data_IF_919573321516
#
_entry.id   IF_919573321516
#
_cell.length_a   1.000
_cell.length_b   1.000
_cell.length_c   1.000
_cell.angle_alpha   90.00
_cell.angle_beta   90.00
_cell.angle_gamma   90.00
#
_symmetry.space_group_name_H-M   'P 1'
#
loop_
_entity.id
_entity.type
_entity.pdbx_description
1 polymer ?
#
# COMPACT_ATOMS: atom_id res chain seq x y z
N UNK A 1 -32.64 2.00 20.97
CA UNK A 1 -33.30 2.58 19.95
C UNK A 1 -32.90 1.02 19.35
N UNK A 2 -34.64 0.58 18.27
CA UNK A 2 -33.95 -0.66 17.22
C UNK A 2 -33.25 -0.26 16.28
N UNK A 3 -32.01 -0.72 15.57
CA UNK A 3 -31.39 -0.73 14.92
C UNK A 3 -32.38 -0.89 13.41
N UNK A 4 -32.14 0.41 12.47
CA UNK A 4 -32.78 0.70 10.93
C UNK A 4 -32.61 -0.01 10.31
N UNK A 5 -33.47 -0.62 9.84
CA UNK A 5 -33.12 -2.04 8.54
C UNK A 5 -33.73 -1.38 7.10
N UNK A 6 -32.54 -1.78 6.49
CA UNK A 6 -32.70 -0.90 4.88
C UNK A 6 -32.54 -2.75 3.86
N UNK A 7 -33.37 -2.72 3.00
CA UNK A 7 -33.87 -3.38 1.92
C UNK A 7 -32.88 -3.34 0.88
N UNK A 8 -32.04 -3.97 0.53
CA UNK A 8 -31.09 -4.15 -0.89
C UNK A 8 -31.56 -4.71 -2.45
N UNK A 9 -31.21 -4.53 -3.16
CA UNK A 9 -31.71 -5.02 -4.95
C UNK A 9 -31.17 -6.79 -4.50
N UNK A 10 -31.60 -7.78 -5.26
CA UNK A 10 -31.58 -9.33 -5.01
C UNK A 10 -29.89 -9.35 -5.50
N UNK A 11 -29.21 -8.45 -6.89
CA UNK A 11 -27.75 -8.96 -6.92
C UNK A 11 -26.97 -8.20 -5.54
N UNK A 12 -27.34 -6.72 -4.77
CA UNK A 12 -25.83 -7.08 -3.93
C UNK A 12 -26.31 -8.10 -2.71
N UNK A 13 -27.33 -8.60 -2.68
CA UNK A 13 -27.85 -9.66 -1.64
C UNK A 13 -26.80 -10.80 -1.76
N UNK A 14 -26.96 -11.58 -3.26
CA UNK A 14 -26.17 -12.36 -3.66
C UNK A 14 -24.67 -11.79 -3.45
N UNK A 15 -24.09 -11.17 -3.64
CA UNK A 15 -23.01 -10.38 -3.43
C UNK A 15 -22.74 -10.26 -1.78
N UNK A 16 -23.10 -10.21 -0.68
CA UNK A 16 -23.17 -9.67 0.46
C UNK A 16 -23.17 -11.70 1.41
N UNK A 17 -24.03 -12.38 0.18
CA UNK A 17 -23.98 -13.68 0.45
C UNK A 17 -22.70 -14.37 0.49
N UNK A 18 -21.80 -14.07 -0.27
CA UNK A 18 -20.41 -14.62 -1.07
C UNK A 18 -19.65 -13.80 -0.83
N UNK A 19 -19.81 -13.17 0.36
CA UNK A 19 -19.05 -12.01 1.08
C UNK A 19 -18.37 -10.66 0.81
N UNK A 20 -19.14 -10.43 0.13
CA UNK A 20 -18.44 -9.31 -0.67
C UNK A 20 -18.62 -8.20 0.28
N UNK A 21 -17.70 -6.97 0.74
CA UNK A 21 -18.19 -6.20 1.69
C UNK A 21 -18.80 -5.01 1.21
N UNK A 22 -19.48 -4.77 0.08
CA UNK A 22 -19.25 -3.25 -0.41
C UNK A 22 -20.98 -3.46 -0.96
N UNK A 23 -21.68 -2.78 -0.81
CA UNK A 23 -23.17 -2.15 -1.34
C UNK A 23 -23.07 -0.95 -2.23
N UNK A 24 -23.19 -1.94 -3.63
CA UNK A 24 -22.78 -0.54 -4.43
C UNK A 24 -24.34 0.29 -5.06
N UNK A 25 -24.04 1.59 -4.93
CA UNK A 25 -25.13 2.65 -5.44
C UNK A 25 -25.89 1.98 -6.23
N UNK A 26 -27.13 1.92 -6.43
CA UNK A 26 -28.52 0.94 -7.61
C UNK A 26 -29.67 2.01 -7.11
N UNK A 27 -30.45 1.36 -7.95
CA UNK A 27 -31.50 1.84 -8.21
C UNK A 27 -32.63 1.11 -6.58
N UNK A 28 -32.43 0.58 -6.06
CA UNK A 28 -32.95 -0.06 -4.93
C UNK A 28 -32.39 0.98 -3.29
N UNK A 29 -31.09 0.95 -3.51
CA UNK A 29 -30.56 1.93 -2.53
C UNK A 29 -31.12 3.29 -2.73
N UNK A 30 -31.11 3.67 -3.68
CA UNK A 30 -31.91 5.12 -3.96
C UNK A 30 -32.82 5.14 -3.72
N UNK A 31 -33.72 4.21 -2.90
CA UNK A 31 -35.00 4.39 -2.47
C UNK A 31 -34.28 4.44 -1.08
N UNK A 32 -33.70 4.40 -0.19
CA UNK A 32 -33.43 4.13 1.40
C UNK A 32 -33.81 5.68 1.97
N UNK A 33 -33.96 5.96 3.15
CA UNK A 33 -34.50 7.35 3.48
C UNK A 33 -33.58 8.23 3.39
N UNK A 34 -33.79 9.79 2.74
CA UNK A 34 -32.85 10.58 2.92
C UNK A 34 -32.65 11.11 4.19
N UNK A 35 -32.85 10.91 5.58
CA UNK A 35 -32.51 11.00 6.98
C UNK A 35 -31.01 10.12 7.43
N UNK A 36 -31.43 9.06 6.09
CA UNK A 36 -30.07 8.17 6.70
C UNK A 36 -28.47 9.41 6.67
N UNK A 37 -27.54 8.65 7.75
CA UNK A 37 -26.68 9.15 8.53
C UNK A 37 -25.67 9.03 7.97
N UNK A 38 -24.43 9.41 7.69
CA UNK A 38 -22.90 9.13 7.30
C UNK A 38 -22.21 8.48 8.57
N UNK A 39 -22.22 7.34 8.39
CA UNK A 39 -21.46 6.45 9.56
C UNK A 39 -22.96 5.91 10.44
N UNK A 40 -24.17 5.91 9.86
CA UNK A 40 -25.14 5.05 10.63
C UNK A 40 -24.91 3.70 10.97
N UNK A 41 -25.33 2.93 11.47
CA UNK A 41 -25.19 1.25 11.56
C UNK A 41 -27.09 1.35 11.33
N UNK A 42 -26.76 -0.12 10.51
CA UNK A 42 -28.08 -0.49 9.66
C UNK A 42 -27.69 -2.02 9.59
N UNK A 43 -29.24 -2.81 9.71
CA UNK A 43 -29.17 -3.73 9.45
C UNK A 43 -29.72 -3.81 7.32
N UNK A 44 -28.90 -4.84 6.50
CA UNK A 44 -29.69 -5.13 5.50
C UNK A 44 -30.28 -6.06 5.39
N UNK A 45 -31.09 -5.66 4.39
CA UNK A 45 -32.25 -7.27 4.44
C UNK A 45 -32.12 -7.23 3.11
N UNK A 46 -32.45 -8.72 2.84
CA UNK A 46 -33.06 -9.33 1.34
C UNK A 46 -34.42 -8.51 0.31
N UNK A 47 -34.76 -8.62 -0.49
CA UNK A 47 -36.06 -8.09 -1.17
C UNK A 47 -37.09 -8.92 -0.36
N UNK A 48 -36.79 -10.30 0.11
CA UNK A 48 -38.20 -10.97 0.96
C UNK A 48 -37.81 -10.71 2.27
N UNK A 49 -37.19 -10.08 3.20
CA UNK A 49 -37.23 -9.77 4.51
C UNK A 49 -35.77 -10.25 5.16
N UNK A 50 -35.13 -10.71 4.59
CA UNK A 50 -34.30 -11.88 5.71
C UNK A 50 -32.86 -11.17 5.70
N UNK A 51 -32.56 -11.01 7.33
CA UNK A 51 -31.23 -10.05 7.16
C UNK A 51 -30.10 -10.64 6.74
N UNK A 52 -29.42 -9.92 6.61
CA UNK A 52 -28.40 -10.33 5.29
C UNK A 52 -26.86 -9.47 6.11
N UNK A 53 -26.42 -8.28 7.29
CA UNK A 53 -25.84 -7.88 7.27
C UNK A 53 -26.21 -6.74 8.49
N UNK A 54 -25.06 -6.22 9.34
CA UNK A 54 -24.92 -5.08 10.05
C UNK A 54 -23.94 -4.55 9.17
N UNK A 55 -24.53 -2.99 8.51
CA UNK A 55 -23.68 -2.35 7.50
C UNK A 55 -23.40 -0.85 7.80
N UNK A 56 -21.85 -0.25 8.25
CA UNK A 56 -21.52 1.09 8.14
C UNK A 56 -22.63 2.06 6.93
N UNK A 57 -23.28 3.02 7.06
CA UNK A 57 -23.96 3.88 5.87
C UNK A 57 -22.60 4.98 5.47
N UNK A 58 -22.98 5.20 3.92
CA UNK A 58 -22.42 6.11 3.89
C UNK A 58 -23.33 6.78 2.30
N UNK A 59 -24.16 7.30 2.89
CA UNK A 59 -25.31 7.76 1.90
C UNK A 59 -24.43 8.78 0.93
N UNK A 60 -24.94 8.78 -0.64
CA UNK A 60 -24.43 9.89 -1.51
C UNK A 60 -22.84 9.26 -2.43
N UNK A 61 -22.19 8.23 -1.51
CA UNK A 61 -20.92 7.75 -2.29
C UNK A 61 -21.59 6.32 -3.44
N UNK A 62 -20.49 5.91 -4.45
CA UNK A 62 -20.70 4.95 -4.85
C UNK A 62 -20.96 3.38 -4.23
N UNK A 63 -19.84 3.20 -3.11
CA UNK A 63 -20.11 2.54 -2.25
C UNK A 63 -21.14 3.00 -0.98
N UNK A 64 -22.08 2.55 -0.89
CA UNK A 64 -23.30 3.20 -0.28
C UNK A 64 -23.35 2.50 1.45
N UNK A 65 -22.96 1.54 1.32
CA UNK A 65 -22.41 1.03 2.95
C UNK A 65 -21.40 0.03 2.27
N UNK A 66 -20.98 -0.39 3.84
CA UNK A 66 -19.99 -1.29 4.19
C UNK A 66 -20.54 -2.60 5.39
N UNK A 67 -20.37 -3.75 4.82
CA UNK A 67 -20.91 -4.61 5.51
C UNK A 67 -19.93 -4.74 6.98
N UNK A 68 -20.40 -4.45 7.89
CA UNK A 68 -19.09 -4.90 9.18
C UNK A 68 -19.61 -6.21 10.07
N UNK A 69 -20.88 -7.01 9.69
CA UNK A 69 -21.10 -7.85 10.33
C UNK A 69 -21.99 -8.77 9.49
N UNK A 70 -21.74 -10.09 9.51
CA UNK A 70 -22.82 -10.90 8.77
C UNK A 70 -24.53 -11.43 10.30
N UNK A 71 -24.58 -10.99 11.35
CA UNK A 71 -25.10 -10.61 12.30
C UNK A 71 -25.27 -10.06 12.85
N UNK A 72 -26.35 -9.47 13.30
CA UNK A 72 -27.30 -7.84 14.27
C UNK A 72 -25.76 -7.91 15.15
N UNK A 73 -25.03 -6.99 15.07
CA UNK A 73 -23.94 -6.49 16.37
C UNK A 73 -23.70 -4.60 16.46
N UNK A 74 -23.68 -4.67 17.81
CA UNK A 74 -23.63 -3.32 18.19
C UNK A 74 -22.31 -2.33 18.20
N UNK A 75 -22.64 -1.82 17.39
CA UNK A 75 -20.39 -1.34 16.96
C UNK A 75 -19.87 -0.46 18.56
N UNK A 76 -19.63 -1.48 19.10
CA UNK A 76 -19.49 -0.28 20.66
C UNK A 76 -17.49 -0.85 20.79
N UNK A 77 -17.47 -0.41 21.84
CA UNK A 77 -16.18 -0.58 22.15
C UNK A 77 -15.69 -1.89 22.36
N UNK A 78 -16.34 -2.94 22.85
CA UNK A 78 -16.24 -4.66 23.06
C UNK A 78 -16.01 -4.86 21.64
N UNK A 79 -16.91 -4.48 20.36
CA UNK A 79 -17.02 -4.94 19.28
C UNK A 79 -15.50 -4.74 18.67
N UNK A 80 -15.27 -3.20 18.59
CA UNK A 80 -13.37 -2.98 18.23
C UNK A 80 -12.64 -3.64 18.72
N UNK A 81 -12.95 -4.14 20.06
CA UNK A 81 -11.70 -4.65 20.55
C UNK A 81 -11.10 -5.99 20.11
N UNK A 82 -12.51 -7.00 19.99
CA UNK A 82 -12.36 -8.37 19.24
C UNK A 82 -12.10 -8.46 18.13
N UNK A 83 -12.11 -7.12 16.95
CA UNK A 83 -11.71 -6.85 16.25
C UNK A 83 -9.93 -6.77 16.07
N UNK A 84 -9.75 -5.79 16.70
CA UNK A 84 -8.49 -5.25 16.80
C UNK A 84 -7.25 -6.65 16.78
N UNK A 85 -8.23 -7.28 18.45
CA UNK A 85 -7.34 -8.61 19.22
C UNK A 85 -7.36 -9.32 18.01
N UNK A 86 -8.01 -9.67 16.70
CA UNK A 86 -8.09 -10.81 15.65
C UNK A 86 -7.03 -10.06 14.91
N UNK A 87 -7.29 -9.13 14.50
CA UNK A 87 -6.25 -8.71 13.76
C UNK A 87 -4.74 -8.79 14.67
N UNK A 88 -4.43 -8.19 15.40
CA UNK A 88 -2.92 -8.17 15.74
C UNK A 88 -2.69 -9.48 15.94
N UNK A 89 -3.29 -10.83 16.29
CA UNK A 89 -3.28 -11.91 17.01
C UNK A 89 -2.88 -12.98 15.47
N UNK A 90 -3.39 -12.53 13.97
CA UNK A 90 -2.93 -12.44 12.99
C UNK A 90 -1.17 -11.93 12.31
N UNK A 91 -1.33 -11.03 12.78
CA UNK A 91 0.16 -10.32 12.63
C UNK A 91 1.33 -11.22 13.58
N UNK A 92 0.74 -10.85 14.63
CA UNK A 92 1.86 -12.19 15.62
C UNK A 92 1.83 -13.37 15.14
N UNK A 93 0.88 -14.01 14.40
CA UNK A 93 1.38 -15.03 14.31
C UNK A 93 2.55 -15.27 12.80
N UNK A 94 1.77 -14.42 11.92
CA UNK A 94 2.57 -14.60 10.50
C UNK A 94 3.91 -13.47 10.47
N UNK A 95 4.26 -12.52 11.36
CA UNK A 95 5.39 -11.84 11.51
C UNK A 95 6.49 -12.15 12.57
N UNK A 96 7.40 -12.71 12.16
CA UNK A 96 8.15 -13.11 13.63
C UNK A 96 8.60 -11.81 14.21
N UNK A 97 8.34 -11.77 15.63
CA UNK A 97 8.78 -10.93 16.48
C UNK A 97 10.35 -10.50 16.62
N UNK A 98 10.73 -9.21 16.90
CA UNK A 98 12.05 -8.56 17.49
C UNK A 98 12.84 -8.45 16.31
N UNK A 99 12.03 -8.48 15.21
CA UNK A 99 12.50 -8.04 13.74
C UNK A 99 11.77 -6.63 13.37
N UNK A 100 10.84 -6.70 13.33
CA UNK A 100 10.06 -5.43 13.08
C UNK A 100 9.06 -5.27 13.71
N UNK A 101 9.36 -3.80 13.26
CA UNK A 101 8.34 -2.78 14.50
C UNK A 101 7.21 -2.33 14.06
N UNK A 102 7.51 -1.71 12.12
CA UNK A 102 6.86 -1.13 11.49
C UNK A 102 5.99 -2.61 10.33
N UNK A 103 4.43 -2.30 10.56
CA UNK A 103 3.71 -3.10 10.13
C UNK A 103 2.43 -2.65 9.95
N UNK A 104 1.96 -3.28 8.70
CA UNK A 104 0.05 -3.12 9.09
C UNK A 104 -0.68 -4.27 9.79
N UNK A 105 -1.08 -3.42 11.01
CA UNK A 105 -2.07 -3.97 12.41
C UNK A 105 -3.77 -4.07 11.81
N UNK A 106 -4.09 -3.51 11.11
CA UNK A 106 -5.97 -3.20 10.15
C UNK A 106 -5.90 -3.23 8.71
N UNK A 107 -5.86 -3.78 7.76
CA UNK A 107 -6.52 -4.12 6.29
C UNK A 107 -7.56 -3.69 6.22
N UNK A 108 -8.62 -2.80 6.45
CA UNK A 108 -9.85 -2.57 5.52
C UNK A 108 -10.40 -3.77 6.00
N UNK A 109 -11.42 -4.34 4.92
CA UNK A 109 -11.71 -4.76 4.56
C UNK A 109 -11.39 -6.62 4.80
N UNK A 110 -10.18 -6.24 4.38
CA UNK A 110 -9.47 -7.80 5.46
C UNK A 110 -9.64 -8.60 6.52
N UNK A 111 -9.78 -7.57 7.44
CA UNK A 111 -10.42 -7.55 8.92
C UNK A 111 -11.38 -7.21 9.29
N UNK A 112 -12.15 -6.80 8.64
CA UNK A 112 -13.59 -6.62 9.32
C UNK A 112 -13.61 -4.97 9.34
N UNK A 113 -13.03 -4.12 9.13
CA UNK A 113 -13.39 -2.76 8.75
C UNK A 113 -13.12 -2.11 7.71
N UNK A 114 -14.41 -2.34 6.84
CA UNK A 114 -13.90 -1.48 5.53
C UNK A 114 -13.23 -0.10 5.34
N UNK A 115 -12.34 0.07 4.69
CA UNK A 115 -12.45 1.77 4.34
C UNK A 115 -11.24 2.04 5.90
N UNK A 116 -10.65 1.31 7.02
CA UNK A 116 -10.26 1.90 7.96
C UNK A 116 -8.72 0.77 7.89
N UNK A 117 -7.96 1.69 8.18
CA UNK A 117 -6.18 1.07 8.57
C UNK A 117 -5.49 1.37 9.66
N UNK A 118 -5.12 0.57 9.98
CA UNK A 118 -3.98 1.16 11.08
C UNK A 118 -2.67 0.44 10.97
N UNK A 119 -1.98 1.44 11.25
CA UNK A 119 -0.24 1.20 11.01
C UNK A 119 0.15 1.11 11.91
N UNK A 120 1.39 0.35 12.15
CA UNK A 120 2.37 0.38 13.03
C UNK A 120 3.94 1.41 12.95
N UNK A 121 3.88 1.71 14.03
CA UNK A 121 5.33 2.63 13.50
C UNK A 121 6.36 2.34 15.30
N UNK A 122 7.01 1.58 15.38
CA UNK A 122 7.15 1.48 16.64
C UNK A 122 6.18 1.36 17.68
N UNK A 123 6.19 2.58 18.52
CA UNK A 123 5.00 2.59 19.67
C UNK A 123 4.03 3.66 19.39
N UNK A 124 4.32 4.49 17.80
CA UNK A 124 3.15 4.84 17.42
C UNK A 124 2.25 4.75 16.80
N UNK A 125 1.05 4.58 16.80
CA UNK A 125 0.29 4.10 15.52
C UNK A 125 -0.17 5.49 14.54
N UNK A 126 -0.71 5.02 13.32
CA UNK A 126 -1.30 5.33 12.33
C UNK A 126 -2.78 5.28 11.73
N UNK A 127 -3.75 5.48 12.02
CA UNK A 127 -5.28 5.21 11.65
C UNK A 127 -5.10 5.87 10.32
N UNK A 128 -5.96 5.37 9.44
CA UNK A 128 -6.12 6.20 8.30
C UNK A 128 -7.90 5.47 8.30
N UNK A 129 -8.72 6.97 7.72
CA UNK A 129 -10.07 6.44 7.26
C UNK A 129 -10.18 6.62 5.74
N UNK A 130 -10.70 6.05 4.94
CA UNK A 130 -10.94 5.91 3.24
C UNK A 130 -12.25 6.38 3.16
N UNK A 131 -12.97 6.63 4.38
CA UNK A 131 -14.39 6.98 3.91
C UNK A 131 -14.43 7.77 5.44
N UNK A 132 -15.56 8.89 5.17
CA UNK A 132 -16.03 9.58 6.00
C UNK A 132 -16.64 8.53 6.91
N UNK A 133 -17.61 7.52 7.06
CA UNK A 133 -17.97 6.99 7.28
C UNK A 133 -17.95 6.66 8.80
N UNK A 134 -16.61 6.48 9.09
CA UNK A 134 -15.98 6.12 10.66
C UNK A 134 -15.69 7.75 11.01
N UNK A 135 -16.08 8.59 11.22
CA UNK A 135 -15.78 9.53 11.92
C UNK A 135 -17.09 9.77 12.75
N UNK A 136 -18.14 9.84 12.67
CA UNK A 136 -18.76 9.15 14.06
C UNK A 136 -18.56 8.47 15.22
N UNK A 137 -17.49 7.43 14.98
CA UNK A 137 -17.31 6.32 15.51
C UNK A 137 -15.56 6.33 16.13
N UNK A 138 -15.66 7.89 15.82
CA UNK A 138 -13.56 7.81 16.13
C UNK A 138 -13.52 7.24 17.44
N UNK A 139 -14.09 8.46 18.70
CA UNK A 139 -14.20 8.64 19.93
C UNK A 139 -13.83 6.67 20.59
N UNK A 140 -14.79 5.90 20.46
CA UNK A 140 -15.16 4.68 20.49
C UNK A 140 -14.01 3.72 20.06
N UNK A 141 -13.48 4.11 18.75
CA UNK A 141 -12.22 3.25 18.17
C UNK A 141 -11.28 3.57 18.97
N UNK A 142 -10.82 4.81 18.90
CA UNK A 142 -9.24 5.23 19.65
C UNK A 142 -9.22 4.82 21.20
N UNK A 143 -10.18 4.93 22.10
CA UNK A 143 -10.44 4.31 23.14
C UNK A 143 -10.37 2.81 23.10
N UNK A 144 -10.51 2.10 22.40
CA UNK A 144 -10.50 0.50 22.04
C UNK A 144 -9.21 0.39 21.48
N UNK A 145 -8.47 1.15 20.85
CA UNK A 145 -7.03 0.89 20.42
C UNK A 145 -5.87 1.32 21.71
N UNK A 146 -6.76 2.06 22.62
CA UNK A 146 -5.48 2.54 23.37
C UNK A 146 -5.49 1.16 24.30
N UNK A 147 -6.61 0.92 24.72
CA UNK A 147 -6.94 0.05 26.16
C UNK A 147 -6.37 -1.85 25.26
N UNK A 148 -5.93 -1.78 23.95
CA UNK A 148 -5.80 -2.83 23.36
C UNK A 148 -4.19 -3.29 22.91
N UNK A 149 -3.88 -2.07 22.93
CA UNK A 149 -2.50 -1.41 21.97
C UNK A 149 -1.65 -0.85 22.65
N UNK A 150 -2.10 -0.26 23.68
CA UNK A 150 -1.35 1.23 24.21
C UNK A 150 -0.45 1.70 23.93
N UNK A 151 -0.81 2.04 22.65
CA UNK A 151 0.38 3.52 22.35
C UNK A 151 0.72 4.27 22.43
N UNK A 152 2.24 4.76 22.52
CA UNK A 152 2.42 6.15 22.61
C UNK A 152 1.90 7.48 22.60
N UNK A 153 1.48 7.33 21.26
CA UNK A 153 0.90 7.88 20.02
C UNK A 153 -0.48 7.41 19.25
N UNK A 154 -1.33 7.95 18.99
CA UNK A 154 -2.14 7.83 17.89
C UNK A 154 -2.40 9.01 17.22
N UNK A 155 -2.22 8.74 15.74
CA UNK A 155 -2.46 9.91 14.63
C UNK A 155 -3.84 9.49 13.89
N UNK A 156 -4.35 9.90 13.86
CA UNK A 156 -5.38 10.16 12.47
C UNK A 156 -4.96 10.67 11.69
N UNK A 157 -5.38 9.93 10.28
CA UNK A 157 -5.06 10.43 8.67
C UNK A 157 -6.41 10.54 7.81
N UNK A 158 -6.71 11.27 7.19
CA UNK A 158 -7.92 11.16 6.54
C UNK A 158 -7.59 10.72 4.95
N UNK A 159 -7.69 10.02 4.03
CA UNK A 159 -8.09 9.47 2.75
C UNK A 159 -8.76 9.68 1.82
N UNK A 160 -9.77 10.44 1.33
CA UNK A 160 -10.15 10.30 0.69
C UNK A 160 -10.04 10.19 -1.01
N UNK A 161 -10.85 9.79 -1.72
CA UNK A 161 -10.65 9.62 -3.53
C UNK A 161 -10.15 10.67 -4.09
N UNK A 162 -10.41 11.89 -3.81
CA UNK A 162 -9.52 13.39 -3.98
C UNK A 162 -8.41 13.65 -3.69
N UNK A 163 -8.06 12.80 -2.39
CA UNK A 163 -6.45 13.30 -1.38
C UNK A 163 -5.69 14.45 -2.56
N UNK A 164 -5.68 14.11 -3.29
CA UNK A 164 -4.34 14.52 -4.30
C UNK A 164 -4.66 16.30 -4.82
N UNK A 165 -6.22 15.91 -5.11
CA UNK A 165 -6.70 17.24 -5.52
C UNK A 165 -6.77 17.96 -4.14
N UNK A 166 -7.34 17.25 -3.30
CA UNK A 166 -7.37 18.28 -2.06
C UNK A 166 -5.69 18.68 -1.00
N UNK A 167 -4.96 17.90 -1.46
CA UNK A 167 -3.76 18.62 -0.97
C UNK A 167 -2.78 19.50 -1.86
N UNK A 168 -3.57 19.67 -2.91
CA UNK A 168 -3.17 20.72 -4.46
C UNK A 168 -3.69 21.85 -3.71
N UNK A 169 -4.82 22.12 -2.96
CA UNK A 169 -5.41 22.94 -3.00
C UNK A 169 -5.11 23.96 -1.50
N UNK A 170 -4.07 23.40 -0.94
CA UNK A 170 -3.65 24.06 0.38
C UNK A 170 -3.87 23.61 1.73
N UNK A 171 -2.81 22.63 2.30
CA UNK A 171 -3.16 22.38 3.93
C UNK A 171 -2.68 20.74 3.58
N UNK A 172 -1.47 19.95 3.72
CA UNK A 172 -1.17 19.25 3.91
C UNK A 172 -1.31 18.90 5.60
N UNK A 173 -1.58 20.05 6.53
CA UNK A 173 -1.32 19.54 7.87
C UNK A 173 -2.94 19.70 8.44
N UNK A 174 -3.63 19.76 7.91
CA UNK A 174 -5.21 19.60 8.16
C UNK A 174 -5.58 18.04 7.42
N UNK A 175 -4.86 17.22 7.20
CA UNK A 175 -5.18 15.81 6.62
C UNK A 175 -4.42 14.63 7.82
N UNK A 176 -3.66 15.18 8.78
CA UNK A 176 -2.80 14.30 9.69
C UNK A 176 -3.38 15.43 11.23
N UNK A 177 -3.69 14.49 12.38
CA UNK A 177 -3.91 15.11 13.10
C UNK A 177 -3.44 14.02 14.39
N UNK A 178 -2.39 14.15 16.21
CA UNK A 178 -2.23 13.22 16.87
C UNK A 178 -3.85 13.20 17.73
N UNK A 179 -4.35 12.03 17.83
CA UNK A 179 -5.73 12.16 18.67
C UNK A 179 -5.39 11.66 19.80
N UNK A 180 -4.46 11.25 20.37
CA UNK A 180 -4.28 10.32 21.69
C UNK A 180 -2.54 10.75 21.96
N UNK A 181 -2.24 10.40 23.20
CA UNK A 181 -0.87 10.44 23.50
C UNK A 181 0.49 11.32 22.70
N UNK A 182 1.21 11.40 23.37
CA UNK A 182 2.65 12.17 22.52
C UNK A 182 2.53 12.05 21.23
N UNK A 183 3.46 13.00 20.19
CA UNK A 183 3.85 13.13 19.38
C UNK A 183 4.69 11.88 19.11
N UNK A 184 5.02 11.62 18.12
CA UNK A 184 6.29 11.16 17.38
C UNK A 184 7.39 12.31 17.21
N UNK A 185 8.81 12.03 17.40
CA UNK A 185 9.74 12.86 17.18
C UNK A 185 9.72 12.79 15.38
N UNK A 186 10.16 14.11 14.98
CA UNK A 186 10.16 14.64 13.05
C UNK A 186 10.13 13.48 12.51
N UNK A 187 11.53 12.52 13.13
CA UNK A 187 12.03 11.58 11.95
C UNK A 187 12.39 10.61 13.25
N UNK A 188 11.10 9.51 13.16
CA UNK A 188 11.44 8.10 13.90
C UNK A 188 11.89 7.10 13.13
N UNK A 189 13.06 6.92 13.92
CA UNK A 189 13.57 5.81 13.54
C UNK A 189 12.33 4.20 13.86
N UNK A 190 12.34 3.41 12.83
CA UNK A 190 11.69 2.36 13.25
C UNK A 190 12.33 0.74 12.50
N UNK A 191 12.08 -0.17 13.16
CA UNK A 191 12.70 -1.26 12.28
C UNK A 191 11.89 -2.28 11.62
N UNK A 192 12.48 -2.80 10.65
CA UNK A 192 11.97 -3.51 9.30
C UNK A 192 12.94 -4.56 8.80
N UNK A 193 12.61 -6.05 9.39
CA UNK A 193 13.56 -6.87 8.99
C UNK A 193 14.65 -6.83 9.31
N UNK A 194 15.48 -6.15 10.45
CA UNK A 194 16.19 -6.33 11.34
C UNK A 194 17.23 -4.79 10.73
N UNK A 195 16.44 -4.33 9.43
CA UNK A 195 17.07 -2.64 8.70
C UNK A 195 16.36 -1.58 9.92
N UNK A 196 17.13 -0.41 9.83
CA UNK A 196 15.95 0.56 10.27
C UNK A 196 15.72 1.48 9.38
N UNK A 197 14.53 1.86 9.60
CA UNK A 197 13.34 2.90 8.11
C UNK A 197 13.46 4.53 9.58
N UNK A 198 13.83 5.50 8.66
CA UNK A 198 13.72 6.33 9.20
C UNK A 198 11.96 7.33 8.34
N UNK A 199 11.05 7.07 9.44
CA UNK A 199 9.45 7.64 8.84
C UNK A 199 9.42 9.00 9.62
N UNK A 200 8.38 9.60 8.75
CA UNK A 200 7.76 10.53 9.34
C UNK A 200 6.37 10.60 9.51
N UNK A 201 5.74 10.71 10.36
CA UNK A 201 3.95 10.45 10.91
C UNK A 201 3.10 11.71 10.90
N UNK A 202 3.76 12.55 11.17
CA UNK A 202 3.13 14.81 10.88
C UNK A 202 3.34 15.25 9.48
N UNK A 203 3.70 14.81 8.66
CA UNK A 203 3.94 15.36 7.23
C UNK A 203 3.36 14.37 5.88
N UNK A 204 3.08 14.93 4.95
CA UNK A 204 2.75 14.80 3.90
C UNK A 204 1.69 13.77 3.68
N UNK A 205 1.57 12.93 2.02
CA UNK A 205 0.61 12.29 1.69
C UNK A 205 1.40 10.78 2.22
N UNK A 206 3.01 10.37 2.38
CA UNK A 206 3.31 9.52 2.52
C UNK A 206 4.29 9.51 4.29
N UNK A 207 4.52 8.14 4.92
CA UNK A 207 5.15 8.10 5.89
C UNK A 207 6.70 7.84 5.89
N UNK A 208 7.18 7.97 4.48
CA UNK A 208 8.28 6.92 4.13
C UNK A 208 8.75 6.14 3.94
N UNK A 209 7.99 5.14 4.54
CA UNK A 209 8.31 3.21 4.35
C UNK A 209 6.99 2.87 3.42
N UNK A 210 6.59 2.12 2.60
CA UNK A 210 5.42 1.09 2.11
C UNK A 210 5.56 -0.21 2.63
N UNK A 211 4.90 -0.44 3.65
CA UNK A 211 4.81 -1.53 4.59
C UNK A 211 4.08 -2.97 3.87
N UNK A 212 3.78 -2.72 2.78
CA UNK A 212 3.23 -4.16 1.73
C UNK A 212 4.03 -4.13 0.83
N UNK A 213 5.66 -3.55 0.84
CA UNK A 213 6.94 -4.15 0.02
C UNK A 213 7.39 -4.27 0.89
N UNK A 214 7.34 -5.52 2.40
CA UNK A 214 8.20 -5.19 3.38
C UNK A 214 8.72 -6.62 3.05
N UNK A 215 8.00 -8.36 2.29
CA UNK A 215 8.51 -9.34 1.88
C UNK A 215 9.28 -9.32 0.91
N UNK A 216 9.11 -8.46 -0.07
CA UNK A 216 9.66 -7.88 -1.37
C UNK A 216 10.53 -7.15 -1.28
N UNK A 217 10.77 -6.27 -0.38
CA UNK A 217 12.10 -6.14 0.20
C UNK A 217 13.09 -7.26 0.73
N UNK A 218 12.87 -8.04 1.68
CA UNK A 218 13.20 -9.27 2.30
C UNK A 218 13.59 -9.72 0.88
N UNK A 219 13.46 -10.29 -0.20
CA UNK A 219 13.42 -11.28 -1.06
C UNK A 219 14.63 -10.19 -2.16
N UNK A 220 14.63 -8.75 -2.74
CA UNK A 220 15.45 -8.39 -3.08
C UNK A 220 16.57 -8.21 -2.14
N UNK A 221 16.82 -8.07 -0.89
CA UNK A 221 18.01 -8.29 0.14
C UNK A 221 18.47 -9.30 -0.43
N UNK A 222 17.97 -10.32 -0.29
CA UNK A 222 18.86 -11.54 0.03
C UNK A 222 18.92 -12.45 -1.92
N UNK A 223 18.73 -11.35 -2.71
CA UNK A 223 18.87 -11.55 -4.25
C UNK A 223 20.25 -10.43 -4.35
N UNK A 224 20.58 -10.04 -3.21
CA UNK A 224 21.88 -8.54 -3.71
C UNK A 224 22.86 -8.70 -3.88
N UNK A 225 23.09 -9.91 -3.19
CA UNK A 225 24.99 -10.02 -2.82
C UNK A 225 25.76 -9.94 -3.85
N UNK A 226 26.79 -8.99 -3.89
CA UNK A 226 28.06 -9.08 -4.89
C UNK A 226 27.29 -8.83 -6.27
N UNK A 227 26.27 -8.20 -6.30
CA UNK A 227 25.34 -7.44 -7.30
C UNK A 227 25.66 -5.63 -7.72
N UNK A 228 25.68 -5.21 -9.04
CA UNK A 228 25.57 -4.20 -9.29
C UNK A 228 24.07 -3.89 -9.26
N UNK A 229 23.45 -2.79 -8.09
CA UNK A 229 22.05 -2.91 -8.24
C UNK A 229 21.51 -1.15 -8.92
N UNK A 230 20.32 -1.66 -9.85
CA UNK A 230 19.91 -0.49 -10.14
C UNK A 230 18.36 0.17 -9.62
N UNK A 231 17.90 0.81 -8.04
CA UNK A 231 16.94 0.94 -7.91
C UNK A 231 15.57 2.00 -8.74
N UNK A 232 14.96 2.12 -9.63
CA UNK A 232 14.24 3.21 -10.00
C UNK A 232 13.23 3.46 -9.39
N UNK A 233 12.65 4.58 -9.20
CA UNK A 233 11.65 5.38 -8.23
C UNK A 233 12.07 4.96 -6.89
N UNK A 234 13.12 5.13 -6.60
CA UNK A 234 13.39 4.76 -5.81
C UNK A 234 12.71 5.44 -3.93
N UNK A 235 12.13 6.19 -4.54
CA UNK A 235 11.46 6.83 -3.15
C UNK A 235 12.03 7.05 -2.39
N UNK A 236 11.96 7.17 -0.67
CA UNK A 236 12.86 7.25 0.60
C UNK A 236 14.23 6.20 0.58
N UNK A 237 13.92 5.26 -0.60
CA UNK A 237 15.44 4.30 -1.00
C UNK A 237 15.13 3.05 -0.15
N UNK A 238 14.08 2.82 0.44
CA UNK A 238 14.26 1.42 1.16
C UNK A 238 14.96 0.26 0.30
N UNK A 239 14.47 0.06 -0.67
CA UNK A 239 14.84 -1.26 -1.17
C UNK A 239 16.61 -0.88 -1.38
N UNK A 240 17.10 0.62 -1.67
CA UNK A 240 18.47 0.84 -1.98
C UNK A 240 19.15 -0.02 -0.68
N UNK A 241 18.46 0.45 0.76
CA UNK A 241 19.34 -0.21 1.73
C UNK A 241 19.06 -1.68 1.97
N UNK A 242 17.66 -2.07 1.56
CA UNK A 242 18.06 -3.52 1.59
C UNK A 242 19.08 -4.35 0.70
N UNK A 243 19.10 -3.77 -0.28
CA UNK A 243 20.26 -4.25 -1.23
C UNK A 243 21.43 -4.03 -0.33
N UNK A 244 22.18 -3.09 -0.41
CA UNK A 244 23.58 -2.66 0.68
C UNK A 244 23.52 -3.92 1.62
N UNK A 245 22.42 -3.39 2.52
CA UNK A 245 22.59 -4.63 3.69
C UNK A 245 22.69 -6.43 2.96
N UNK A 246 21.94 -6.69 1.64
CA UNK A 246 22.50 -7.81 0.58
C UNK A 246 23.68 -8.05 0.97
N UNK A 247 24.78 -7.24 1.17
CA UNK A 247 25.67 -7.36 0.15
C UNK A 247 25.99 -6.80 -1.05
N UNK A 248 25.67 -6.34 -1.82
CA UNK A 248 25.74 -5.41 -2.96
C UNK A 248 26.65 -4.66 -3.27
N UNK A 249 27.14 -4.83 -4.36
CA UNK A 249 28.68 -4.48 -4.69
C UNK A 249 28.46 -2.77 -5.26
N UNK A 250 27.26 -2.47 -5.62
CA UNK A 250 26.84 -0.87 -5.86
C UNK A 250 25.60 -1.16 -5.94
N UNK A 251 24.75 0.38 -5.69
CA UNK A 251 23.44 0.44 -5.55
C UNK A 251 22.79 2.04 -6.34
N UNK A 252 22.94 1.71 -7.20
CA UNK A 252 22.24 3.08 -7.88
C UNK A 252 20.66 3.76 -7.63
N UNK A 253 20.44 4.33 -7.04
CA UNK A 253 18.86 5.17 -6.66
C UNK A 253 18.26 5.96 -7.60
N UNK A 254 16.96 5.79 -8.15
CA UNK A 254 16.97 7.06 -8.72
C UNK A 254 15.70 7.66 -8.75
N UNK A 255 15.83 9.11 -8.46
CA UNK A 255 14.12 9.51 -8.40
C UNK A 255 14.11 10.99 -8.75
N UNK A 256 13.17 11.50 -8.78
CA UNK A 256 12.71 12.94 -9.31
C UNK A 256 13.30 13.82 -8.13
N UNK A 257 12.49 13.72 -7.49
CA UNK A 257 12.40 14.22 -5.89
C UNK A 257 14.05 14.13 -4.92
N UNK A 258 14.76 15.51 -5.33
CA UNK A 258 16.00 15.17 -4.44
C UNK A 258 16.07 15.25 -2.59
N UNK A 259 13.98 15.23 -1.82
CA UNK A 259 13.80 15.28 -0.48
C UNK A 259 13.94 14.22 -0.60
N UNK A 260 13.57 12.81 -1.10
CA UNK A 260 13.36 11.51 -1.43
C UNK A 260 15.32 10.96 -1.22
N UNK A 261 15.72 11.24 -2.59
CA UNK A 261 17.10 10.95 -2.41
C UNK A 261 18.09 11.47 -0.87
N UNK A 262 17.86 12.79 -0.54
CA UNK A 262 18.24 13.34 0.74
C UNK A 262 17.61 12.09 1.61
N UNK A 263 16.73 12.11 1.68
CA UNK A 263 16.00 10.64 2.89
C UNK A 263 16.74 9.53 2.99
N UNK A 264 16.95 8.64 1.43
CA UNK A 264 18.05 7.86 1.29
C UNK A 264 18.91 7.43 1.42
N UNK A 265 19.81 8.85 1.50
CA UNK A 265 21.32 9.08 2.51
C UNK A 265 21.00 8.84 4.14
N UNK A 266 19.75 9.35 4.23
CA UNK A 266 19.97 9.13 5.59
C UNK A 266 19.72 8.11 6.35
N UNK A 267 18.76 6.95 5.47
CA UNK A 267 18.81 5.62 5.80
C UNK A 267 19.25 4.61 6.12
N UNK A 268 20.39 5.26 4.51
CA UNK A 268 21.87 4.17 4.48
C UNK A 268 22.82 4.56 6.19
N UNK A 269 22.96 6.13 6.11
CA UNK A 269 24.02 6.36 7.91
C UNK A 269 23.18 5.39 8.53
N UNK A 270 21.76 5.39 8.81
CA UNK A 270 21.40 4.79 9.98
C UNK A 270 21.37 3.67 10.29
N UNK A 271 21.90 2.83 9.16
CA UNK A 271 21.98 1.55 9.39
C UNK A 271 23.58 0.81 9.33
N UNK A 272 24.65 2.16 9.29
CA UNK A 272 25.78 2.33 8.92
C UNK A 272 26.59 1.04 7.67
N UNK A 273 25.95 1.50 6.46
CA UNK A 273 25.81 1.18 4.94
C UNK A 273 27.21 1.51 4.65
N UNK A 274 28.10 0.78 3.39
CA UNK A 274 28.76 1.96 2.85
C UNK A 274 28.37 2.62 2.04
N UNK A 275 28.72 4.31 2.15
CA UNK A 275 28.18 5.31 1.62
C UNK A 275 28.40 5.10 0.10
N UNK A 276 29.77 4.61 0.07
CA UNK A 276 30.22 4.40 -1.28
C UNK A 276 30.27 3.84 -2.22
N UNK A 277 29.12 2.85 -1.93
CA UNK A 277 28.86 1.53 -2.71
C UNK A 277 26.99 2.46 -2.76
N UNK A 278 26.64 3.71 -2.55
CA UNK A 278 25.69 4.52 -3.01
C UNK A 278 25.38 5.38 -3.42
N UNK A 279 25.16 5.39 -4.91
CA UNK A 279 24.57 6.26 -5.92
C UNK A 279 23.60 7.31 -6.03
N UNK A 280 23.18 8.27 -6.18
CA UNK A 280 22.19 8.92 -5.96
C UNK A 280 21.92 9.58 -7.00
N UNK A 281 20.98 9.13 -7.96
CA UNK A 281 20.70 9.91 -9.28
C UNK A 281 19.49 10.71 -9.25
N UNK A 282 19.75 11.87 -9.35
CA UNK A 282 18.18 12.59 -9.41
C UNK A 282 17.36 12.89 -11.20
N UNK A 283 16.68 12.71 -11.26
CA UNK A 283 16.38 12.96 -12.99
C UNK A 283 14.80 12.26 -13.03
N UNK A 284 14.18 12.16 -14.09
CA UNK A 284 12.91 11.42 -14.80
C UNK A 284 14.07 10.00 -15.11
N UNK A 285 13.00 9.21 -15.22
CA UNK A 285 13.35 7.45 -14.96
C UNK A 285 14.28 7.03 -16.38
N UNK A 286 12.76 7.96 -17.75
CA UNK A 286 13.20 7.80 -19.02
C UNK A 286 14.85 8.40 -19.52
N UNK A 287 14.93 9.29 -18.58
CA UNK A 287 16.15 10.27 -18.86
C UNK A 287 17.69 9.43 -18.74
N UNK A 288 17.41 9.31 -17.19
CA UNK A 288 18.50 8.53 -16.76
C UNK A 288 18.88 7.26 -17.08
N UNK A 289 17.43 6.35 -17.35
CA UNK A 289 17.78 5.21 -18.02
C UNK A 289 18.39 5.65 -19.93
N UNK A 290 17.76 6.11 -20.11
CA UNK A 290 18.58 6.59 -21.34
C UNK A 290 20.30 6.96 -21.46
N UNK A 291 20.04 7.99 -20.62
CA UNK A 291 21.90 8.26 -20.32
C UNK A 291 22.78 6.92 -19.46
N UNK A 292 21.89 5.91 -19.22
CA UNK A 292 23.27 4.89 -18.70
C UNK A 292 22.95 3.58 -19.58
N UNK A 293 22.12 3.86 -20.56
CA UNK A 293 22.22 3.13 -21.48
C UNK A 293 23.48 3.63 -22.61
N UNK A 294 23.71 5.07 -23.07
CA UNK A 294 24.74 5.59 -23.84
C UNK A 294 25.75 5.71 -23.44
N UNK A 295 26.18 5.29 -21.74
CA UNK A 295 27.40 5.64 -21.10
C UNK A 295 27.89 4.06 -21.28
N UNK A 296 26.85 3.01 -21.56
CA UNK A 296 27.09 1.60 -21.68
C UNK A 296 26.94 0.96 -19.73
N UNK A 297 26.31 1.41 -19.41
CA UNK A 297 26.23 1.14 -17.86
C UNK A 297 24.84 0.11 -17.93
N UNK A 298 25.56 -1.10 -17.15
CA UNK A 298 24.37 -2.54 -17.16
C UNK A 298 24.97 -2.66 -15.56
N UNK A 299 22.96 -3.26 -15.29
CA UNK A 299 23.61 -4.24 -13.43
C UNK A 299 22.82 -5.26 -13.29
N UNK A 300 23.57 -6.23 -12.62
CA UNK A 300 22.85 -7.60 -12.58
C UNK A 300 21.56 -7.23 -11.72
N UNK A 301 20.80 -6.89 -11.18
CA UNK A 301 19.90 -6.48 -10.36
C UNK A 301 18.73 -5.41 -10.50
N UNK A 302 17.98 -5.15 -10.73
CA UNK A 302 17.18 -4.23 -10.91
C UNK A 302 15.60 -3.68 -10.77
N UNK A 303 15.19 -3.44 -9.37
CA UNK A 303 13.90 -3.00 -8.65
C UNK A 303 13.37 -1.60 -9.59
N UNK A 304 12.14 -1.79 -9.66
CA UNK A 304 11.42 -0.70 -10.41
C UNK A 304 9.92 -1.09 -9.95
N UNK A 305 9.41 0.02 -9.05
CA UNK A 305 7.88 0.55 -8.81
C UNK A 305 7.61 2.07 -9.11
N UNK A 306 7.21 2.04 -10.55
CA UNK A 306 6.80 2.69 -10.56
C UNK A 306 5.41 3.38 -10.15
N UNK A 307 4.93 4.98 -9.61
CA UNK A 307 4.00 5.26 -9.13
C UNK A 307 2.66 5.10 -10.75
N UNK A 308 1.38 5.05 -9.77
CA UNK A 308 0.19 4.24 -10.47
C UNK A 308 0.18 5.38 -11.83
N UNK A 309 0.28 6.61 -11.40
CA UNK A 309 0.17 8.18 -12.34
C UNK A 309 1.24 9.23 -12.03
N UNK A 310 2.09 9.04 -12.75
CA UNK A 310 3.05 10.42 -12.77
C UNK A 310 2.89 11.61 -13.46
N UNK A 311 3.02 12.80 -13.20
CA UNK A 311 2.84 13.81 -14.06
C UNK A 311 3.87 14.63 -13.97
N UNK A 312 5.17 14.09 -14.53
CA UNK A 312 6.74 15.13 -14.19
C UNK A 312 6.64 15.13 -15.50
N UNK A 313 7.02 16.48 -16.11
CA UNK A 313 7.39 17.27 -17.12
C UNK A 313 6.04 17.60 -18.24
N UNK A 314 6.37 17.62 -19.69
CA UNK A 314 5.11 17.55 -20.41
C UNK A 314 4.62 16.36 -21.23
N UNK A 315 5.09 15.06 -20.61
CA UNK A 315 5.02 13.69 -20.94
C UNK A 315 3.82 13.40 -19.55
N UNK A 316 2.48 12.75 -19.59
CA UNK A 316 2.02 11.96 -18.94
C UNK A 316 2.69 10.66 -18.76
N UNK A 317 3.10 10.03 -17.76
CA UNK A 317 3.23 8.52 -17.61
C UNK A 317 2.29 7.94 -17.06
N UNK A 318 0.83 6.91 -17.79
CA UNK A 318 -0.19 6.48 -17.54
C UNK A 318 0.27 4.82 -17.26
N UNK A 319 0.03 4.30 -16.28
CA UNK A 319 0.63 2.96 -16.27
C UNK A 319 -0.12 1.91 -16.94
N UNK A 320 -1.14 2.10 -17.75
CA UNK A 320 -0.99 1.15 -19.52
C UNK A 320 -0.39 1.34 -20.33
N UNK A 321 -0.06 2.32 -20.61
CA UNK A 321 1.30 2.50 -22.22
C UNK A 321 2.88 2.63 -21.50
N UNK A 322 2.75 3.52 -20.09
CA UNK A 322 3.73 3.48 -19.40
C UNK A 322 4.52 2.06 -18.72
N UNK A 323 4.12 0.82 -18.48
CA UNK A 323 5.00 0.19 -17.88
C UNK A 323 5.43 -0.92 -19.35
N UNK A 324 4.75 -0.22 -20.21
CA UNK A 324 5.21 -1.88 -21.42
C UNK A 324 6.59 -0.91 -22.07
N UNK A 325 6.64 0.74 -22.22
CA UNK A 325 7.37 1.44 -22.28
C UNK A 325 8.36 1.63 -21.50
N UNK A 326 8.21 1.81 -19.92
CA UNK A 326 9.40 1.32 -18.86
C UNK A 326 10.40 0.51 -18.99
N UNK A 327 9.78 -0.93 -19.18
CA UNK A 327 10.49 -2.31 -19.69
C UNK A 327 11.05 -1.69 -20.61
N UNK A 328 10.61 -1.82 -21.97
CA UNK A 328 11.35 -1.46 -23.01
C UNK A 328 13.03 -0.49 -22.85
N UNK A 329 13.10 0.80 -22.03
CA UNK A 329 13.84 1.81 -21.98
C UNK A 329 14.71 1.05 -20.76
N UNK A 330 14.20 -0.25 -20.31
CA UNK A 330 15.04 -0.41 -18.58
C UNK A 330 15.87 -1.57 -19.43
N UNK A 331 15.73 -2.19 -20.73
CA UNK A 331 16.54 -3.56 -20.55
C UNK A 331 17.51 -3.14 -21.41
N UNK A 332 17.90 -2.44 -21.89
CA UNK A 332 19.66 -2.16 -22.08
C UNK A 332 20.48 -1.96 -21.20
N UNK A 333 20.18 -1.48 -19.67
CA UNK A 333 20.91 -1.19 -19.00
C UNK A 333 20.95 -2.56 -18.01
N UNK A 334 20.12 -3.94 -18.39
CA UNK A 334 19.71 -4.84 -17.46
C UNK A 334 21.11 -6.02 -18.21
N UNK A 335 21.74 -6.63 -17.60
CA UNK A 335 22.85 -7.52 -17.73
C UNK A 335 22.30 -8.44 -18.22
N UNK A 336 22.85 -9.03 -19.48
CA UNK A 336 22.05 -10.85 -20.05
C UNK A 336 21.99 -12.05 -18.41
N UNK A 337 20.78 -12.70 -18.43
CA UNK A 337 21.08 -12.81 -17.15
C UNK A 337 20.51 -12.74 -15.99
N UNK A 338 20.80 -11.31 -15.88
CA UNK A 338 20.33 -10.29 -14.95
C UNK A 338 18.77 -10.41 -14.41
N UNK A 339 18.31 -10.21 -13.05
CA UNK A 339 17.21 -9.98 -12.36
C UNK A 339 16.44 -9.13 -12.25
N UNK A 340 15.33 -9.05 -12.66
CA UNK A 340 14.13 -7.52 -12.95
C UNK A 340 13.35 -7.89 -11.73
N UNK A 341 13.22 -7.18 -10.30
CA UNK A 341 11.46 -6.99 -9.67
C UNK A 341 10.84 -5.86 -9.85
N UNK A 342 9.79 -6.29 -10.96
CA UNK A 342 8.81 -5.22 -11.18
C UNK A 342 7.84 -5.76 -10.86
N UNK A 343 7.15 -4.24 -10.02
CA UNK A 343 6.00 -3.77 -9.26
C UNK A 343 5.41 -3.07 -9.84
N UNK A 344 4.19 -3.40 -9.39
CA UNK A 344 2.56 -2.39 -9.93
C UNK A 344 1.92 -2.61 -8.74
N UNK A 345 1.05 -1.09 -8.26
CA UNK A 345 0.01 -1.45 -6.84
C UNK A 345 -1.16 -0.89 -7.71
N UNK A 346 -1.47 -0.99 -8.94
CA UNK A 346 -2.49 -0.31 -9.78
C UNK A 346 -3.05 -1.47 -9.59
N UNK A 347 -4.35 -0.76 -8.52
CA UNK A 347 -5.67 -1.80 -8.23
C UNK A 347 -6.37 -2.16 -9.75
N UNK A 348 -6.55 -1.28 -10.29
CA UNK A 348 -7.64 -1.48 -11.84
C UNK A 348 -6.77 -2.28 -12.75
N UNK A 349 -5.52 -2.65 -12.91
CA UNK A 349 -4.24 -3.71 -13.76
C UNK A 349 -4.42 -5.05 -12.94
N UNK A 350 -4.93 -6.11 -13.43
CA UNK A 350 -5.25 -7.57 -12.91
C UNK A 350 -4.07 -8.21 -13.10
N UNK A 351 -3.52 -8.90 -12.78
CA UNK A 351 -2.30 -10.05 -13.08
C UNK A 351 -2.06 -10.58 -14.32
N UNK A 352 -2.39 -10.47 -15.18
CA UNK A 352 -2.95 -11.09 -16.39
C UNK A 352 -2.52 -10.23 -17.60
N UNK A 353 -3.06 -8.90 -17.12
CA UNK A 353 -3.19 -7.53 -18.32
C UNK A 353 -1.53 -7.29 -17.37
N UNK A 354 -0.85 -7.13 -16.46
CA UNK A 354 0.36 -6.75 -16.26
C UNK A 354 1.50 -7.75 -16.59
N UNK A 355 1.25 -8.87 -16.83
CA UNK A 355 2.09 -9.43 -17.30
C UNK A 355 2.13 -9.65 -18.78
N UNK A 356 1.11 -9.19 -19.33
CA UNK A 356 0.86 -8.78 -20.83
C UNK A 356 1.61 -7.43 -21.13
N UNK A 357 1.92 -6.50 -20.72
CA UNK A 357 2.32 -5.09 -20.66
C UNK A 357 3.87 -5.15 -20.35
N UNK A 358 4.46 -6.17 -19.21
CA UNK A 358 6.06 -6.70 -19.17
C UNK A 358 6.34 -7.28 -20.40
N UNK A 359 5.34 -8.11 -21.04
CA UNK A 359 5.71 -9.29 -21.90
C UNK A 359 5.85 -8.51 -23.27
N UNK A 360 4.77 -7.54 -23.84
CA UNK A 360 5.02 -6.29 -24.83
C UNK A 360 6.45 -5.30 -24.27
N UNK A 361 6.79 -4.77 -23.72
CA UNK A 361 7.73 -4.01 -23.19
C UNK A 361 9.33 -4.94 -23.64
N UNK A 362 9.11 -6.34 -23.55
CA UNK A 362 10.32 -7.03 -23.57
C UNK A 362 10.78 -7.27 -25.67
N UNK A 363 8.41 -7.59 -25.91
CA UNK A 363 8.87 -7.59 -27.40
C UNK A 363 9.48 -6.46 -28.28
N UNK A 364 9.10 -5.56 -27.57
CA UNK A 364 9.40 -3.69 -28.47
C UNK A 364 11.12 -3.99 -28.21
N UNK A 365 11.82 -4.31 -27.16
CA UNK A 365 13.52 -4.48 -27.01
C UNK A 365 13.66 -5.52 -28.10
N UNK A 366 12.88 -6.60 -28.57
CA UNK A 366 13.70 -8.03 -29.40
C UNK A 366 14.53 -8.88 -27.85
N UNK A 367 13.91 -8.67 -26.38
CA UNK A 367 13.93 -9.49 -25.95
C UNK A 367 13.48 -10.30 -24.51
N UNK A 368 13.57 -11.55 -24.23
CA UNK A 368 12.84 -12.54 -23.93
C UNK A 368 13.31 -12.29 -22.28
N UNK A 369 12.24 -12.07 -21.72
CA UNK A 369 11.80 -12.17 -19.94
C UNK A 369 11.34 -13.77 -19.32
N UNK A 370 11.46 -13.81 -18.51
CA UNK A 370 11.08 -15.48 -17.81
C UNK A 370 11.05 -15.08 -16.56
N UNK A 371 9.75 -15.48 -16.65
CA UNK A 371 9.17 -15.09 -14.78
C UNK A 371 9.62 -16.53 -13.58
N UNK A 372 10.29 -15.82 -13.13
CA UNK A 372 11.09 -16.66 -11.62
C UNK A 372 10.03 -16.68 -10.76
N UNK A 373 9.08 -15.72 -9.98
CA UNK A 373 8.69 -15.67 -9.14
C UNK A 373 7.49 -14.63 -9.42
N UNK A 374 6.23 -15.02 -8.82
CA UNK A 374 5.29 -13.96 -8.66
C UNK A 374 5.02 -13.34 -7.05
N UNK A 375 4.47 -12.30 -6.57
CA UNK A 375 4.47 -11.91 -5.18
C UNK A 375 3.41 -10.83 -4.86
N UNK A 376 2.74 -10.60 -3.97
CA UNK A 376 1.68 -9.60 -4.17
C UNK A 376 2.45 -8.71 -2.31
N UNK A 377 1.34 -8.40 -1.62
CA UNK A 377 1.31 -7.66 -0.32
C UNK A 377 1.75 -8.60 0.47
N UNK A 378 2.51 -8.26 2.02
CA UNK A 378 2.32 -9.27 2.73
C UNK A 378 1.66 -9.54 3.37
N UNK A 379 1.74 -10.41 4.27
CA UNK A 379 0.38 -11.15 5.54
C UNK A 379 0.26 -10.10 6.45
N UNK A 380 0.74 -9.22 6.69
CA UNK A 380 -0.58 -8.00 7.43
C UNK A 380 -1.14 -7.15 6.49
N UNK A 381 -1.10 -7.29 4.84
CA UNK A 381 -2.52 -6.87 4.27
C UNK A 381 -2.95 -8.07 3.52
N UNK A 382 -4.07 -8.24 4.52
CA UNK A 382 -4.84 -9.40 4.19
C UNK A 382 -5.76 -9.03 3.32
N UNK A 383 -6.42 -9.96 2.64
CA UNK A 383 -7.99 -9.33 2.00
C UNK A 383 -8.90 -10.63 2.22
N UNK A 384 -10.25 -10.27 2.06
CA UNK A 384 -11.08 -11.69 2.26
C UNK A 384 -11.17 -12.24 0.95
N UNK A 385 -11.62 -13.79 0.60
CA UNK A 385 -11.94 -14.16 -0.88
C UNK A 385 -12.90 -14.05 -1.79
N UNK A 386 -13.82 -13.08 -0.37
CA UNK A 386 -15.25 -12.23 -1.22
C UNK A 386 -14.77 -11.52 -1.56
N UNK A 387 -13.28 -10.63 -1.66
CA UNK A 387 -12.87 -9.33 -2.08
C UNK A 387 -11.61 -9.31 -2.81
N UNK A 388 -11.95 -10.16 -3.83
CA UNK A 388 -10.36 -10.05 -4.78
C UNK A 388 -9.72 -8.82 -5.20
N UNK A 389 -10.41 -7.65 -5.16
CA UNK A 389 -10.16 -6.10 -5.02
C UNK A 389 -9.22 -5.94 -4.30
N UNK A 390 -9.32 -6.18 -2.57
CA UNK A 390 -8.54 -6.02 -1.77
C UNK A 390 -6.97 -6.75 -2.12
N UNK A 391 -6.44 -7.27 -3.23
CA UNK A 391 -5.39 -7.69 -4.04
C UNK A 391 -4.52 -6.74 -4.96
N UNK A 392 -4.10 -5.77 -4.18
CA UNK A 392 -3.36 -4.88 -5.13
C UNK A 392 -2.34 -4.93 -5.90
N UNK A 393 -1.49 -5.50 -5.06
CA UNK A 393 0.27 -5.06 -5.33
C UNK A 393 0.57 -6.40 -5.91
N UNK A 394 1.17 -6.11 -7.14
CA UNK A 394 2.07 -6.80 -8.11
C UNK A 394 3.48 -7.11 -7.89
N UNK A 395 4.18 -7.40 -8.11
CA UNK A 395 5.59 -8.05 -7.57
C UNK A 395 6.03 -9.54 -8.93
N UNK A 396 6.41 -8.78 -9.49
CA UNK A 396 6.91 -9.94 -10.62
C UNK A 396 8.73 -9.89 -10.87
N UNK A 397 9.37 -11.49 -10.53
CA UNK A 397 10.78 -11.03 -10.58
C UNK A 397 10.92 -12.06 -11.99
N UNK A 398 12.00 -11.45 -12.47
CA UNK A 398 11.70 -11.56 -14.09
C UNK A 398 13.57 -12.39 -14.00
N UNK A 399 13.96 -13.02 -15.26
CA UNK A 399 15.18 -12.67 -15.72
C UNK A 399 15.26 -12.29 -17.03
N UNK A 400 16.10 -11.18 -17.48
CA UNK A 400 16.44 -11.18 -18.88
C UNK A 400 17.54 -12.41 -19.36
N UNK A 401 16.52 -13.21 -20.61
CA UNK A 401 17.59 -14.16 -20.65
C UNK A 401 18.87 -14.00 -21.69
N UNK A 402 19.91 -14.52 -20.96
CA UNK A 402 21.10 -14.39 -22.29
C UNK A 402 21.21 -14.27 -23.36
N UNK A 403 22.20 -13.75 -24.49
CA UNK A 403 22.02 -13.90 -25.81
C UNK A 403 22.80 -15.13 -26.07
N UNK A 404 22.68 -15.98 -26.91
CA UNK A 404 23.21 -17.37 -26.98
C UNK A 404 24.71 -17.51 -27.96
#
# INVERSE_FOLDING_TARGET
MAMKRLKVGAETARQLSTGHPWVIADRDTARWPKSLGMGQVVGLESPRGEFLATALAEPGARIVARCLDRQPANIDREWFRRRLRRAVELRRACIPSGRTEAMRLVNGEGDGLPGLTLDRYGDWLMLQFYTPAWQPHLDTLAAAIGQELRPRGLYLKFRPQQTRELAAKGGDGDLVRLVAGEPAPELLPVRENGLTFLVRLNEGLHTGLFLDQRDNRRRFQQASRDRAVLNLFCFTGAFSVAALAGGAASVTSVDASRSYLNWCRRHVEANGLPQQRSELVRGDCFQVLGRLAQQGRVFDLVFVDPPSFSTVGRGRFTTRRGTSELVAALLPVVRPGGIIFACSNHQKVDWAEYLKELRRGAAHSGRTLQVLGTWGQGPDFPFAVGFPEGRYLKCVQLRLEPED
#
